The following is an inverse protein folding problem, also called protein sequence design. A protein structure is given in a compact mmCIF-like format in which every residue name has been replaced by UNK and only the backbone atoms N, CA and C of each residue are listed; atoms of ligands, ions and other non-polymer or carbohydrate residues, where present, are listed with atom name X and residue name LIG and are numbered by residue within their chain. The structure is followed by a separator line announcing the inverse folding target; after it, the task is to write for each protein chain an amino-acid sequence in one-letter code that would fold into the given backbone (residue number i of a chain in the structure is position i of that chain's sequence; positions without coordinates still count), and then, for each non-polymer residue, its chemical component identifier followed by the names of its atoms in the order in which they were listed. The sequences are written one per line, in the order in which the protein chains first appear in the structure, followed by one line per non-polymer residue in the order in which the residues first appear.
data_IF_544558135418
#
_entry.id   IF_544558135418
#
_cell.length_a   1.000
_cell.length_b   1.000
_cell.length_c   1.000
_cell.angle_alpha   90.00
_cell.angle_beta   90.00
_cell.angle_gamma   90.00
#
_symmetry.space_group_name_H-M   'P 1'
#
loop_
_entity.id
_entity.type
_entity.pdbx_description
1 polymer ?
#
# COMPACT_ATOMS: atom_id res chain seq x y z
N UNK A 1 8.60 -8.95 1.24
CA UNK A 1 8.30 -7.67 0.82
C UNK A 1 8.94 -6.49 0.72
N UNK A 2 9.42 -6.03 -0.10
CA UNK A 2 9.78 -4.11 0.10
C UNK A 2 9.28 -3.58 0.78
N UNK A 3 8.96 -3.06 2.23
CA UNK A 3 8.34 -2.34 2.51
C UNK A 3 9.13 -1.22 2.22
N UNK A 4 8.29 -0.77 0.97
CA UNK A 4 8.69 0.89 0.71
C UNK A 4 8.09 2.02 1.53
N UNK A 5 8.86 2.21 2.91
CA UNK A 5 8.41 3.43 3.46
C UNK A 5 10.06 4.23 2.81
N UNK A 6 10.38 4.70 2.21
CA UNK A 6 11.36 5.56 1.96
C UNK A 6 10.26 6.47 1.91
N UNK A 7 10.10 7.03 3.26
CA UNK A 7 10.07 8.34 3.87
C UNK A 7 11.42 9.04 4.30
N UNK A 8 11.53 10.10 3.55
CA UNK A 8 12.82 11.31 3.95
C UNK A 8 12.98 11.03 5.34
N UNK A 9 13.45 10.47 6.03
CA UNK A 9 13.58 10.78 7.42
C UNK A 9 14.95 12.17 7.73
N UNK A 10 14.21 12.72 8.28
CA UNK A 10 15.37 13.88 8.77
C UNK A 10 15.58 13.91 10.17
N UNK A 11 17.02 13.47 10.48
CA UNK A 11 17.70 13.23 11.99
C UNK A 11 18.03 14.38 12.29
N UNK A 12 17.10 15.59 13.64
CA UNK A 12 17.94 16.79 14.23
C UNK A 12 18.60 16.54 15.68
N UNK A 13 19.50 16.89 16.01
CA UNK A 13 20.21 17.52 16.96
C UNK A 13 20.24 18.73 16.90
N UNK A 14 20.70 19.94 18.00
CA UNK A 14 20.68 21.08 17.41
C UNK A 14 22.12 21.19 16.36
N UNK A 15 22.65 20.41 16.41
CA UNK A 15 24.23 20.69 15.49
C UNK A 15 24.22 19.74 14.55
N UNK A 16 23.47 18.85 14.66
CA UNK A 16 23.48 17.95 13.37
C UNK A 16 22.24 17.59 12.87
N UNK A 17 22.34 17.10 11.40
CA UNK A 17 21.21 16.83 10.04
C UNK A 17 21.80 16.19 9.46
N UNK A 18 21.08 14.80 9.34
CA UNK A 18 21.17 13.38 8.68
C UNK A 18 19.54 13.31 7.36
N UNK A 19 19.97 13.56 6.33
CA UNK A 19 18.79 13.25 5.85
C UNK A 19 19.02 12.37 4.84
N UNK A 20 17.88 11.44 5.28
CA UNK A 20 17.73 9.81 4.90
C UNK A 20 16.95 9.58 3.38
N UNK A 21 17.74 8.86 2.47
CA UNK A 21 17.54 8.51 1.16
C UNK A 21 16.49 7.20 0.93
N UNK A 22 16.81 6.06 2.12
CA UNK A 22 16.88 4.66 2.24
C UNK A 22 16.67 3.99 3.45
N UNK A 23 15.58 2.90 3.44
CA UNK A 23 15.89 2.93 4.75
C UNK A 23 15.60 0.97 4.78
N UNK A 24 16.70 0.14 4.95
CA UNK A 24 16.73 -1.61 4.65
C UNK A 24 16.65 -2.00 5.88
N UNK A 25 15.90 -2.80 5.89
CA UNK A 25 16.08 -4.08 7.09
C UNK A 25 16.61 -5.21 6.47
N UNK A 26 18.17 -5.35 7.36
CA UNK A 26 18.84 -6.09 7.45
C UNK A 26 19.45 -7.28 8.78
N UNK A 27 19.65 -8.28 8.29
CA UNK A 27 19.85 -9.31 9.39
C UNK A 27 18.87 -9.30 10.53
N UNK A 28 18.11 -9.44 9.65
CA UNK A 28 16.78 -9.63 10.88
C UNK A 28 15.99 -8.16 11.12
N UNK A 29 16.51 -7.98 12.64
CA UNK A 29 15.56 -6.98 12.93
C UNK A 29 16.63 -5.57 12.38
N UNK A 30 17.55 -5.53 12.02
CA UNK A 30 18.71 -3.90 12.13
C UNK A 30 17.87 -3.03 11.26
N UNK A 31 17.65 -2.06 11.51
CA UNK A 31 17.29 -1.08 10.40
C UNK A 31 18.46 -0.04 9.95
N UNK A 32 18.70 -0.22 8.60
CA UNK A 32 19.98 0.78 8.23
C UNK A 32 19.79 2.19 7.00
N UNK A 33 19.96 2.83 7.83
CA UNK A 33 19.25 4.26 7.27
C UNK A 33 20.25 4.81 6.12
N UNK A 34 20.64 4.86 5.17
CA UNK A 34 21.46 5.59 4.17
C UNK A 34 20.74 6.70 3.67
N UNK A 35 21.70 7.51 3.61
CA UNK A 35 21.10 8.98 3.16
C UNK A 35 22.91 10.11 3.64
N UNK A 36 22.44 11.23 3.31
CA UNK A 36 23.41 12.64 3.60
C UNK A 36 23.29 13.24 4.55
N UNK A 37 24.63 13.06 5.36
CA UNK A 37 24.83 14.44 6.45
C UNK A 37 24.69 16.11 5.79
N UNK A 38 23.78 16.29 5.94
CA UNK A 38 23.85 18.06 5.82
C UNK A 38 24.41 19.23 6.78
N UNK A 39 24.62 18.65 7.93
CA UNK A 39 25.20 19.25 8.66
C UNK A 39 25.79 18.79 9.78
N UNK A 40 26.94 19.09 10.85
CA UNK A 40 27.75 18.29 11.78
C UNK A 40 27.93 17.03 11.77
N UNK A 41 28.31 16.61 12.82
CA UNK A 41 28.47 14.70 13.11
C UNK A 41 27.91 14.22 13.51
N UNK A 42 27.69 12.99 13.71
CA UNK A 42 27.12 12.48 15.37
C UNK A 42 28.51 10.99 15.66
N UNK A 43 28.32 11.00 17.29
CA UNK A 43 28.95 9.75 17.27
C UNK A 43 28.08 8.82 18.10
N UNK A 44 29.07 7.83 17.82
CA UNK A 44 27.93 6.30 18.63
C UNK A 44 27.32 6.63 20.30
N UNK A 45 26.07 6.15 20.27
CA UNK A 45 25.15 5.96 21.30
C UNK A 45 24.41 7.47 21.46
N UNK A 46 24.59 8.63 20.84
CA UNK A 46 23.85 9.43 20.72
C UNK A 46 22.65 9.63 20.49
N UNK A 47 21.85 10.42 21.48
CA UNK A 47 20.35 10.45 21.11
C UNK A 47 20.28 10.99 19.74
N UNK A 48 18.85 11.08 19.03
CA UNK A 48 18.64 12.00 17.94
C UNK A 48 17.34 12.06 17.60
N UNK A 49 16.69 12.84 17.40
CA UNK A 49 14.97 13.02 16.98
C UNK A 49 15.37 12.72 15.67
N UNK A 50 14.21 11.71 15.04
CA UNK A 50 13.49 11.39 13.62
C UNK A 50 12.60 12.22 13.24
N UNK A 51 12.68 12.76 12.14
CA UNK A 51 11.11 13.27 11.57
C UNK A 51 11.00 12.74 10.28
N UNK A 52 9.74 12.08 10.11
CA UNK A 52 9.08 11.88 8.72
C UNK A 52 8.85 12.79 7.84
N UNK A 53 8.58 12.90 6.60
CA UNK A 53 8.20 13.56 5.72
C UNK A 53 6.38 13.21 6.12
N UNK A 54 5.94 14.03 6.97
CA UNK A 54 4.18 13.68 6.98
C UNK A 54 3.59 13.65 5.53
N UNK A 55 3.54 14.84 4.83
CA UNK A 55 2.82 14.90 2.98
C UNK A 55 3.14 13.73 2.63
N UNK A 56 4.90 13.72 2.26
CA UNK A 56 5.04 12.12 1.33
C UNK A 56 4.62 10.89 2.16
N UNK A 57 4.49 10.78 3.43
CA UNK A 57 3.50 9.35 4.24
C UNK A 57 2.42 9.68 4.00
N UNK A 58 1.56 10.48 4.24
CA UNK A 58 -0.08 10.54 4.03
C UNK A 58 -0.36 10.19 2.09
N UNK A 59 0.52 11.00 1.51
CA UNK A 59 0.08 10.31 0.00
C UNK A 59 0.63 9.07 -0.05
N UNK A 60 1.23 8.31 0.08
CA UNK A 60 1.76 6.75 -0.13
C UNK A 60 0.76 6.14 0.74
N UNK A 61 0.30 6.43 1.81
CA UNK A 61 -0.48 5.66 2.77
C UNK A 61 -2.19 5.79 1.84
N UNK A 62 -2.33 6.83 1.23
CA UNK A 62 -3.49 6.71 0.38
C UNK A 62 -3.12 6.05 -1.17
N UNK A 63 -2.66 6.04 -1.74
CA UNK A 63 -2.36 5.34 -2.63
C UNK A 63 -1.89 3.69 -2.06
N UNK A 64 -1.77 3.69 -1.39
CA UNK A 64 -1.48 1.89 -0.59
C UNK A 64 -2.74 1.09 -0.75
N UNK A 65 -3.59 2.39 0.08
CA UNK A 65 -5.22 1.93 0.38
C UNK A 65 -5.73 1.85 -0.63
N UNK A 66 -5.74 2.91 -1.72
CA UNK A 66 -5.98 2.70 -3.35
C UNK A 66 -5.46 1.54 -3.72
N UNK A 67 -4.86 0.81 -3.76
CA UNK A 67 -4.13 -0.44 -4.10
C UNK A 67 -5.25 -1.44 -3.73
N UNK A 68 -5.26 -1.56 -2.49
CA UNK A 68 -6.65 -2.51 -2.04
C UNK A 68 -7.78 -2.48 -2.22
N UNK A 69 -8.24 -1.55 -2.72
CA UNK A 69 -9.13 -1.17 -2.45
C UNK A 69 -9.78 -1.27 -4.87
N UNK A 70 -8.52 -0.97 -5.56
CA UNK A 70 -8.38 -1.56 -6.57
C UNK A 70 -8.22 -2.96 -6.82
N UNK A 71 -7.36 -3.52 -6.09
CA UNK A 71 -7.49 -5.03 -6.27
C UNK A 71 -9.06 -5.83 -5.96
N UNK A 72 -9.38 -5.61 -4.88
CA UNK A 72 -10.78 -6.00 -5.21
C UNK A 72 -11.39 -5.88 -6.24
N UNK A 73 -11.70 -4.27 -6.94
CA UNK A 73 -12.68 -4.20 -7.43
C UNK A 73 -12.06 -4.61 -8.92
N UNK A 74 -10.42 -4.91 -9.05
CA UNK A 74 -10.47 -6.01 -10.63
C UNK A 74 -10.64 -7.49 -9.99
N UNK A 75 -10.72 -7.71 -8.81
CA UNK A 75 -11.18 -9.83 -8.62
C UNK A 75 -12.78 -9.47 -8.76
N UNK A 76 -13.71 -8.45 -8.65
CA UNK A 76 -14.97 -8.51 -8.63
C UNK A 76 -15.43 -8.23 -10.00
N UNK A 77 -15.11 -7.23 -10.64
CA UNK A 77 -15.07 -7.14 -12.25
C UNK A 77 -14.60 -8.05 -13.54
N UNK A 78 -13.02 -9.03 -12.94
CA UNK A 78 -12.90 -9.47 -13.82
C UNK A 78 -12.19 -10.83 -13.70
N UNK A 79 -12.90 -10.90 -12.27
CA UNK A 79 -12.79 -12.69 -11.74
C UNK A 79 -12.03 -13.25 -11.04
N UNK A 80 -11.83 -14.07 -9.95
CA UNK A 80 -11.33 -14.37 -8.98
C UNK A 80 -10.15 -14.79 -9.15
N UNK A 81 -9.72 -14.84 -10.53
CA UNK A 81 -8.38 -15.31 -11.12
C UNK A 81 -7.32 -14.40 -10.66
N UNK A 82 -8.03 -12.98 -10.30
CA UNK A 82 -6.94 -11.88 -10.65
C UNK A 82 -6.57 -11.95 -8.96
N UNK A 83 -5.14 -12.07 -8.99
CA UNK A 83 -3.87 -12.40 -8.08
C UNK A 83 -2.71 -11.25 -8.23
N UNK A 84 -2.19 -10.49 -7.42
CA UNK A 84 -1.37 -9.56 -7.60
C UNK A 84 0.33 -10.40 -7.79
N UNK A 85 0.61 -9.83 -9.21
CA UNK A 85 1.90 -9.97 -9.28
C UNK A 85 3.51 -9.10 -9.18
N UNK A 86 2.79 -7.87 -8.90
CA UNK A 86 3.52 -6.53 -8.33
C UNK A 86 2.96 -5.82 -7.88
N UNK A 87 3.87 -4.91 -7.06
CA UNK A 87 2.87 -3.25 -6.76
C UNK A 87 3.87 -2.24 -6.82
N UNK A 88 3.48 -1.14 -7.36
CA UNK A 88 4.71 -0.16 -6.71
C UNK A 88 3.64 0.86 -6.45
N UNK A 89 4.19 1.39 -5.03
CA UNK A 89 3.39 2.64 -4.21
C UNK A 89 4.06 3.68 -4.56
N UNK A 90 3.53 5.11 -4.78
CA UNK A 90 4.99 6.11 -4.92
C UNK A 90 3.60 7.29 -4.38
N UNK A 91 4.58 8.60 -3.85
CA UNK A 91 3.69 9.26 -3.33
C UNK A 91 2.76 10.14 -4.28
N UNK A 92 2.75 10.23 -5.74
CA UNK A 92 1.94 11.00 -7.07
C UNK A 92 1.66 9.59 -7.69
N UNK A 93 1.90 8.48 -7.61
CA UNK A 93 1.10 7.41 -8.11
C UNK A 93 0.96 6.15 -7.31
N UNK A 94 0.00 5.09 -8.13
CA UNK A 94 0.32 3.56 -7.88
C UNK A 94 0.35 2.89 -9.40
N UNK A 95 1.13 1.66 -8.77
CA UNK A 95 0.80 0.42 -10.16
C UNK A 95 1.25 -0.93 -9.77
N UNK A 96 -0.26 -1.00 -10.63
CA UNK A 96 -0.18 -2.84 -10.03
C UNK A 96 -0.15 -3.59 -11.21
N UNK A 97 0.44 -4.68 -10.75
CA UNK A 97 0.34 -5.82 -11.96
C UNK A 97 -0.25 -6.74 -11.55
N UNK A 98 -1.04 -7.47 -12.18
CA UNK A 98 -1.91 -8.70 -12.10
C UNK A 98 -2.27 -9.83 -12.96
N UNK A 99 -2.55 -11.03 -12.30
CA UNK A 99 -3.11 -12.01 -13.15
C UNK A 99 -4.26 -11.71 -14.15
N UNK A 100 -4.09 -11.48 -15.88
CA UNK A 100 -4.98 -11.45 -16.48
C UNK A 100 -5.24 -11.64 -17.82
N UNK A 101 -5.25 -12.19 -18.78
CA UNK A 101 -5.47 -13.15 -20.17
C UNK A 101 -5.57 -11.55 -20.81
N UNK A 102 -6.82 -10.98 -21.03
CA UNK A 102 -7.71 -10.29 -22.13
C UNK A 102 -7.01 -8.42 -21.69
N UNK A 103 -7.04 -7.67 -22.71
CA UNK A 103 -7.36 -6.30 -22.35
C UNK A 103 -8.72 -5.91 -21.13
N UNK A 104 -8.79 -5.10 -20.84
CA UNK A 104 -9.43 -4.57 -20.00
C UNK A 104 -10.09 -3.60 -20.29
N UNK A 105 -11.50 -4.01 -21.22
CA UNK A 105 -12.18 -3.00 -21.95
C UNK A 105 -12.14 -1.45 -21.02
N UNK A 106 -13.07 0.05 -21.74
CA UNK A 106 -13.58 0.90 -21.39
C UNK A 106 -14.45 0.62 -20.21
N UNK A 107 -15.22 -0.08 -20.10
CA UNK A 107 -16.46 -0.41 -19.59
C UNK A 107 -16.23 -1.23 -18.19
N UNK A 108 -15.13 -1.72 -18.05
CA UNK A 108 -14.85 -2.55 -17.54
C UNK A 108 -13.57 -1.62 -16.49
N UNK A 109 -12.78 -0.86 -17.28
CA UNK A 109 -12.17 0.47 -16.07
C UNK A 109 -13.33 0.85 -15.59
N UNK A 110 -14.28 1.46 -16.25
CA UNK A 110 -15.00 2.46 -15.76
C UNK A 110 -15.62 1.74 -14.49
N UNK A 111 -16.28 0.33 -14.69
CA UNK A 111 -16.58 -0.08 -13.70
C UNK A 111 -15.94 -0.49 -12.31
N UNK A 112 -14.47 -0.65 -12.24
CA UNK A 112 -13.69 -0.57 -11.60
C UNK A 112 -13.41 0.36 -10.83
N UNK A 113 -13.35 1.61 -11.71
CA UNK A 113 -12.86 3.12 -10.78
C UNK A 113 -14.06 3.35 -9.96
N UNK A 114 -15.31 3.05 -10.72
CA UNK A 114 -16.80 3.35 -10.14
C UNK A 114 -16.68 2.68 -8.33
N UNK A 115 -16.11 1.10 -8.58
CA UNK A 115 -16.25 0.65 -7.04
C UNK A 115 -15.13 1.14 -6.00
N UNK A 116 -14.04 1.86 -6.79
CA UNK A 116 -13.49 2.50 -5.52
C UNK A 116 -13.83 3.33 -5.17
N UNK A 117 -14.01 4.64 -6.25
CA UNK A 117 -14.86 5.38 -5.74
C UNK A 117 -15.94 5.49 -4.83
N UNK A 118 -16.89 4.60 -5.29
CA UNK A 118 -17.93 4.19 -4.05
C UNK A 118 -17.20 4.45 -2.96
N UNK A 119 -16.17 3.51 -2.87
CA UNK A 119 -15.54 2.93 -1.49
C UNK A 119 -14.97 4.31 -0.68
N UNK A 120 -14.42 4.85 -1.49
CA UNK A 120 -13.80 6.38 -1.21
C UNK A 120 -14.99 7.55 -0.49
N UNK A 121 -15.85 7.24 -1.29
CA UNK A 121 -17.41 8.09 -0.67
C UNK A 121 -18.02 7.77 0.19
N UNK A 122 -18.23 6.32 0.74
CA UNK A 122 -18.52 6.34 1.77
C UNK A 122 -17.67 6.09 3.14
N UNK A 123 -16.99 6.76 2.78
CA UNK A 123 -15.84 7.55 4.33
C UNK A 123 -15.77 6.40 5.04
N UNK A 124 -15.76 5.00 4.80
CA UNK A 124 -15.27 4.26 6.11
C UNK A 124 -13.99 3.65 6.73
N UNK A 125 -14.21 3.35 8.29
CA UNK A 125 -13.33 3.22 8.79
C UNK A 125 -12.27 1.97 8.46
N UNK A 126 -10.71 2.44 8.30
CA UNK A 126 -10.06 1.47 7.87
C UNK A 126 -9.96 0.47 9.10
N UNK A 127 -9.82 -0.68 9.30
CA UNK A 127 -9.47 -1.54 10.31
C UNK A 127 -8.81 -2.61 10.57
N UNK A 128 -7.82 -2.69 11.12
CA UNK A 128 -6.37 -3.27 11.52
C UNK A 128 -6.63 -4.56 12.21
N UNK A 129 -6.69 -5.66 12.32
CA UNK A 129 -6.32 -6.95 13.43
C UNK A 129 -5.36 -7.66 13.31
N UNK A 130 -4.44 -8.22 14.54
CA UNK A 130 -3.56 -9.01 14.68
C UNK A 130 -4.09 -10.49 14.78
N UNK A 131 -4.40 -11.74 14.02
CA UNK A 131 -4.81 -12.99 14.41
C UNK A 131 -3.33 -13.98 13.70
N UNK A 132 -3.75 -15.07 13.97
CA UNK A 132 -2.96 -16.26 13.27
C UNK A 132 -3.61 -16.09 11.90
N UNK A 133 -2.60 -16.90 10.94
CA UNK A 133 -2.84 -16.69 9.91
C UNK A 133 -4.35 -17.78 9.20
N UNK A 134 -4.80 -18.61 10.03
CA UNK A 134 -5.66 -19.55 9.91
C UNK A 134 -6.64 -18.51 10.04
N UNK A 135 -7.12 -18.14 11.20
CA UNK A 135 -8.22 -17.05 11.83
C UNK A 135 -8.35 -16.27 10.56
N UNK A 136 -7.48 -15.77 10.18
CA UNK A 136 -7.23 -14.33 8.80
C UNK A 136 -8.02 -14.98 7.65
N UNK A 137 -7.72 -16.35 7.08
CA UNK A 137 -8.27 -16.96 6.08
C UNK A 137 -10.01 -17.44 6.67
N UNK A 138 -9.88 -17.73 7.40
CA UNK A 138 -11.41 -18.15 7.86
C UNK A 138 -12.47 -16.75 7.66
N UNK A 139 -11.78 -15.40 8.04
CA UNK A 139 -12.50 -14.65 8.16
C UNK A 139 -12.63 -14.16 6.60
N UNK A 140 -11.93 -14.74 6.02
CA UNK A 140 -12.24 -14.16 4.25
C UNK A 140 -10.77 -13.58 4.11
N UNK A 141 -9.91 -13.13 4.62
CA UNK A 141 -8.52 -12.49 4.23
C UNK A 141 -8.02 -13.50 3.38
N UNK A 142 -7.85 -12.44 1.90
CA UNK A 142 -6.86 -12.61 0.82
C UNK A 142 -5.22 -12.82 1.18
N UNK A 143 -5.06 -13.86 1.20
CA UNK A 143 -3.40 -13.76 1.35
C UNK A 143 -2.46 -13.81 0.31
N UNK A 144 -1.80 -13.39 -0.01
CA UNK A 144 -0.70 -13.49 -1.27
C UNK A 144 -0.36 -14.48 -1.47
N UNK A 145 -0.41 -14.98 -2.78
CA UNK A 145 0.07 -16.37 -3.01
C UNK A 145 1.43 -16.16 -2.98
N UNK A 146 2.35 -17.33 -1.70
CA UNK A 146 3.90 -17.67 -2.02
C UNK A 146 4.63 -16.82 -0.23
N UNK A 147 3.74 -16.47 0.09
CA UNK A 147 4.41 -15.69 1.21
C UNK A 147 4.37 -16.17 2.36
N UNK A 148 5.26 -16.57 3.02
CA UNK A 148 5.23 -17.20 4.62
C UNK A 148 5.08 -15.92 5.76
N UNK A 149 4.16 -16.70 5.99
CA UNK A 149 3.25 -15.60 7.36
C UNK A 149 3.97 -16.32 8.76
N UNK A 150 4.60 -15.61 9.45
CA UNK A 150 5.11 -15.80 10.88
C UNK A 150 3.43 -16.37 11.71
N UNK A 151 3.80 -16.80 13.50
CA UNK A 151 2.59 -17.23 13.73
C UNK A 151 1.62 -15.99 13.56
N UNK A 152 1.52 -14.66 14.03
CA UNK A 152 0.68 -13.69 13.48
C UNK A 152 0.73 -12.90 12.56
N UNK A 153 -0.39 -12.49 12.00
CA UNK A 153 -0.56 -11.80 10.92
C UNK A 153 -1.46 -10.79 10.85
N UNK A 154 -0.89 -9.29 10.29
CA UNK A 154 -2.05 -8.35 10.49
C UNK A 154 -2.99 -8.11 8.87
N UNK A 155 -4.26 -8.34 9.74
CA UNK A 155 -5.52 -8.14 8.76
C UNK A 155 -5.70 -6.85 8.84
N UNK A 156 -6.22 -6.44 7.14
CA UNK A 156 -6.18 -5.02 6.81
C UNK A 156 -8.06 -5.18 6.21
N UNK A 157 -8.75 -4.30 6.78
CA UNK A 157 -9.99 -4.73 6.10
C UNK A 157 -10.96 -3.43 6.50
N UNK A 158 -10.94 -2.63 4.62
CA UNK A 158 -11.45 -1.11 4.36
C UNK A 158 -12.43 -1.45 3.54
N UNK A 159 -13.26 -0.55 3.17
CA UNK A 159 -14.92 -0.11 2.09
C UNK A 159 -15.67 -0.96 3.47
N UNK A 160 -17.09 -0.05 3.67
CA UNK A 160 -18.11 -0.93 4.52
C UNK A 160 -19.18 -1.26 3.04
N UNK A 161 -19.45 -2.40 2.83
CA UNK A 161 -20.85 -2.80 1.84
C UNK A 161 -22.09 -3.50 3.08
N UNK A 162 -22.86 -3.11 3.48
CA UNK A 162 -23.48 -3.56 4.27
C UNK A 162 -23.15 -4.02 5.76
N UNK A 163 -23.17 -5.23 5.88
CA UNK A 163 -22.59 -5.95 7.13
C UNK A 163 -21.20 -6.58 6.87
N UNK A 164 -20.45 -6.45 5.59
CA UNK A 164 -18.90 -6.89 5.63
C UNK A 164 -18.30 -5.69 5.19
N UNK A 165 -16.63 -6.10 5.08
CA UNK A 165 -15.66 -4.96 4.14
C UNK A 165 -15.66 -5.40 2.80
N UNK A 166 -15.42 -4.35 2.15
CA UNK A 166 -15.16 -4.39 0.39
C UNK A 166 -13.91 -5.39 0.13
N UNK A 167 -13.01 -4.59 1.36
CA UNK A 167 -11.58 -5.21 0.94
C UNK A 167 -11.23 -5.81 2.12
N UNK A 168 -10.64 -6.91 2.43
CA UNK A 168 -10.19 -7.87 3.83
C UNK A 168 -8.68 -8.54 3.08
N UNK A 169 -7.80 -7.91 2.90
CA UNK A 169 -6.57 -8.49 2.96
C UNK A 169 -5.23 -9.03 3.96
N UNK A 170 -4.17 -9.43 3.77
CA UNK A 170 -3.23 -9.59 4.74
C UNK A 170 -2.23 -8.79 4.52
N UNK A 171 -1.89 -7.15 5.40
CA UNK A 171 -0.91 -6.34 4.88
C UNK A 171 -0.14 -5.54 5.74
N UNK A 172 1.00 -5.54 6.17
CA UNK A 172 1.46 -4.89 7.18
C UNK A 172 2.05 -3.40 6.97
N UNK A 173 1.85 -2.70 5.70
CA UNK A 173 1.92 -1.60 5.37
C UNK A 173 1.20 -0.67 5.95
N UNK A 174 1.55 1.05 5.61
CA UNK A 174 0.42 1.85 6.46
C UNK A 174 -0.69 2.08 5.31
N UNK A 175 -1.43 2.46 6.19
CA UNK A 175 -2.96 2.82 5.55
C UNK A 175 -3.65 4.07 6.34
N UNK A 176 -4.39 4.56 5.36
CA UNK A 176 -5.32 5.91 5.95
C UNK A 176 -6.23 5.05 7.02
N UNK A 177 -6.66 5.99 7.80
CA UNK A 177 -7.55 5.73 8.48
C UNK A 177 -8.58 6.17 8.70
N UNK A 178 -9.54 6.58 7.44
CA UNK A 178 -11.05 6.47 6.67
C UNK A 178 -10.37 6.47 5.32
N UNK A 179 -11.23 6.08 4.34
CA UNK A 179 -11.28 5.32 2.92
C UNK A 179 -11.79 6.91 2.14
N UNK A 180 -12.06 7.49 2.97
CA UNK A 180 -12.12 8.90 2.09
C UNK A 180 -10.91 9.92 2.18
N UNK A 181 -9.98 9.54 2.69
CA UNK A 181 -8.54 9.97 3.08
C UNK A 181 -7.89 9.54 1.90
N UNK A 182 -8.52 8.31 0.52
CA UNK A 182 -7.71 8.16 -0.45
C UNK A 182 -7.99 9.22 -1.03
N UNK A 183 -8.94 10.07 -1.37
CA UNK A 183 -9.43 10.92 -2.18
C UNK A 183 -10.02 10.29 -3.59
N UNK A 184 -10.48 11.33 -5.16
CA UNK A 184 -10.88 10.35 -6.05
C UNK A 184 -10.08 9.90 -7.17
N UNK A 185 -10.02 8.90 -7.08
CA UNK A 185 -9.22 7.75 -7.80
C UNK A 185 -9.58 7.94 -9.57
N UNK A 186 -8.65 7.49 -10.04
CA UNK A 186 -8.73 7.51 -11.80
C UNK A 186 -7.39 6.81 -12.17
N UNK A 187 -7.62 5.30 -12.89
CA UNK A 187 -6.70 4.76 -14.04
C UNK A 187 -6.48 5.79 -15.25
N UNK A 188 -4.72 5.98 -14.98
CA UNK A 188 -4.46 6.73 -16.46
C UNK A 188 -4.16 5.62 -17.16
N UNK A 189 -3.59 4.63 -17.37
CA UNK A 189 -2.91 3.72 -18.31
C UNK A 189 -3.23 2.41 -17.86
N UNK A 190 -3.50 1.33 -19.04
CA UNK A 190 -3.65 -0.47 -18.58
C UNK A 190 -3.17 -0.66 -19.80
N UNK A 191 -1.85 -2.04 -19.64
CA UNK A 191 -1.31 -2.58 -20.91
C UNK A 191 -0.53 -3.88 -20.49
N UNK A 192 -0.21 -4.73 -21.13
CA UNK A 192 0.10 -6.63 -20.84
C UNK A 192 1.57 -5.76 -20.36
N UNK A 193 2.03 -6.11 -19.47
CA UNK A 193 3.59 -6.62 -19.43
C UNK A 193 4.26 -8.16 -19.88
N UNK A 194 3.56 -9.14 -19.20
CA UNK A 194 3.90 -10.16 -19.94
C UNK A 194 3.17 -11.23 -20.62
N UNK A 195 2.98 -12.20 -20.67
CA UNK A 195 2.05 -13.56 -21.17
C UNK A 195 1.56 -13.76 -19.67
N UNK A 196 -0.03 -13.43 -19.90
CA UNK A 196 -0.80 -13.49 -18.39
C UNK A 196 -0.62 -12.57 -17.18
N UNK A 197 0.08 -11.34 -17.85
CA UNK A 197 -0.11 -10.00 -16.61
C UNK A 197 -0.24 -8.72 -17.51
N UNK A 198 -1.10 -8.47 -16.46
CA UNK A 198 -1.65 -6.89 -16.90
C UNK A 198 -1.09 -6.25 -15.71
N UNK A 199 -0.99 -4.78 -16.27
CA UNK A 199 -0.71 -3.47 -15.57
C UNK A 199 -1.76 -2.56 -15.29
N UNK A 200 -1.64 -2.08 -14.28
CA UNK A 200 -2.72 -0.82 -14.28
C UNK A 200 -2.05 -0.01 -14.07
N UNK A 201 -2.09 1.60 -14.04
CA UNK A 201 -1.29 2.54 -13.44
C UNK A 201 -2.89 3.49 -13.08
N UNK A 202 -2.42 4.40 -11.80
CA UNK A 202 -3.45 4.96 -11.37
C UNK A 202 -3.28 6.42 -10.32
N UNK A 203 -4.00 7.25 -10.72
CA UNK A 203 -3.77 8.20 -9.49
C UNK A 203 -4.80 8.80 -8.57
N UNK A 204 -4.73 9.69 -7.59
CA UNK A 204 -5.24 10.07 -7.02
C UNK A 204 -5.53 11.77 -6.87
N UNK A 205 -7.08 12.65 -6.77
CA UNK A 205 -7.13 13.63 -6.75
C UNK A 205 -6.73 13.86 -5.13
N UNK A 206 -6.73 14.58 -4.31
CA UNK A 206 -6.16 15.41 -3.04
C UNK A 206 -7.64 15.84 -2.83
#
# INVERSE_FOLDING_TARGET
PKTSSAASDVYKRQEFVFEVEDVQKKLGDLFVHYGKVKKGSIKNNENVEMKIDIERRDNVRAYHSATHLLHESLRRVLGTHVTQKGSLVEPDRLRFDFSHMKPISSDEIEKIETYVNSMVSNKSEVKTRIMTPKEAVNNGALALFGEKYGDEVRVLSMGSEKDKYFSTELCGGTHVKNTGDIGKFKTISQYSIAAGVRRVEALRDN
#
